data_IF_820661461912
#
_entry.id   IF_820661461912
#
_cell.length_a   1.000
_cell.length_b   1.000
_cell.length_c   1.000
_cell.angle_alpha   90.00
_cell.angle_beta   90.00
_cell.angle_gamma   90.00
#
_symmetry.space_group_name_H-M   'P 1'
#
loop_
_entity.id
_entity.type
_entity.pdbx_description
1 polymer ?
#
# COMPACT_ATOMS: atom_id res chain seq x y z
N UNK A 1 3.98 5.31 19.57
CA UNK A 1 5.21 4.95 19.40
C UNK A 1 5.49 4.54 18.06
N UNK A 2 5.84 4.71 17.02
CA UNK A 2 6.08 4.06 15.90
C UNK A 2 7.59 3.32 16.21
N UNK A 3 7.53 2.18 15.64
CA UNK A 3 8.84 1.29 16.19
C UNK A 3 8.87 0.98 14.19
N UNK A 4 10.19 0.85 14.62
CA UNK A 4 10.74 0.00 13.05
C UNK A 4 11.97 -1.49 13.12
N UNK A 5 11.53 -1.91 13.88
CA UNK A 5 11.53 -3.86 14.01
C UNK A 5 12.00 -4.26 12.64
N UNK A 6 10.90 -4.10 11.82
CA UNK A 6 10.84 -4.62 10.38
C UNK A 6 11.35 -3.75 9.52
N UNK A 7 11.47 -2.40 9.86
CA UNK A 7 11.98 -1.93 8.69
C UNK A 7 13.36 -1.92 7.37
N UNK A 8 12.94 -1.75 6.73
CA UNK A 8 13.50 -2.56 5.31
C UNK A 8 14.20 -4.15 5.43
N UNK A 9 13.54 -4.44 5.88
CA UNK A 9 13.90 -6.14 6.12
C UNK A 9 12.96 -6.70 4.61
N UNK A 10 14.06 -7.81 4.07
CA UNK A 10 13.95 -8.46 3.21
C UNK A 10 12.32 -8.91 2.41
N UNK A 11 11.90 -9.35 3.73
CA UNK A 11 10.30 -9.99 4.52
C UNK A 11 10.17 -9.62 6.03
N UNK A 12 9.12 -8.48 5.75
CA UNK A 12 8.64 -8.24 6.79
C UNK A 12 6.96 -8.90 6.81
N UNK A 13 6.77 -10.00 8.19
CA UNK A 13 6.16 -11.05 8.12
C UNK A 13 4.37 -10.20 8.47
N UNK A 14 3.41 -10.48 8.01
CA UNK A 14 2.27 -10.11 8.61
C UNK A 14 1.87 -10.54 9.92
N UNK A 15 2.11 -12.31 9.72
CA UNK A 15 1.66 -12.73 10.77
C UNK A 15 2.93 -12.52 12.15
N UNK A 16 3.58 -12.16 11.66
CA UNK A 16 4.84 -11.91 12.97
C UNK A 16 4.52 -10.37 13.84
N UNK A 17 3.71 -9.40 12.86
CA UNK A 17 3.82 -8.05 12.85
C UNK A 17 2.41 -7.97 13.66
N UNK A 18 1.62 -8.81 13.26
CA UNK A 18 0.56 -9.17 13.96
C UNK A 18 0.42 -9.85 15.56
N UNK A 19 1.35 -10.92 15.61
CA UNK A 19 2.11 -11.60 16.91
C UNK A 19 2.65 -10.79 18.11
N UNK A 20 3.48 -9.71 17.53
CA UNK A 20 3.92 -8.25 18.23
C UNK A 20 3.03 -7.84 18.86
N UNK A 21 2.00 -7.41 18.36
CA UNK A 21 0.94 -6.54 18.65
C UNK A 21 -0.15 -6.84 19.06
N UNK A 22 -0.65 -6.30 19.98
CA UNK A 22 -1.78 -6.73 20.33
C UNK A 22 -2.96 -6.63 19.67
N UNK A 23 -4.20 -7.38 19.43
CA UNK A 23 -5.59 -7.06 19.30
C UNK A 23 -6.03 -5.93 19.81
N UNK A 24 -6.67 -5.17 19.13
CA UNK A 24 -7.06 -3.77 19.99
C UNK A 24 -6.49 -2.93 20.52
N UNK A 25 -5.21 -2.77 20.05
CA UNK A 25 -4.26 -2.22 20.30
C UNK A 25 -3.85 -1.05 19.51
N UNK A 26 -3.33 0.54 19.77
CA UNK A 26 -3.11 1.45 18.87
C UNK A 26 -1.47 1.54 18.50
N UNK A 27 -1.19 1.14 17.54
CA UNK A 27 0.44 0.87 17.50
C UNK A 27 0.89 1.18 15.34
N UNK A 28 1.68 1.61 15.15
CA UNK A 28 2.38 1.61 14.27
C UNK A 28 4.06 1.06 13.99
N UNK A 29 4.44 0.49 12.93
CA UNK A 29 5.35 -0.47 12.58
C UNK A 29 6.04 0.32 11.19
N UNK A 30 7.15 0.98 11.42
CA UNK A 30 7.38 1.20 9.75
C UNK A 30 8.10 0.10 9.18
N UNK A 31 8.14 -0.02 7.81
CA UNK A 31 8.64 -1.27 7.05
C UNK A 31 9.43 -0.80 6.18
N UNK A 32 9.31 0.23 5.32
CA UNK A 32 10.08 0.79 4.10
C UNK A 32 9.96 2.41 4.50
N UNK A 33 11.66 2.67 4.43
CA UNK A 33 12.40 3.94 4.56
C UNK A 33 13.32 3.91 2.86
N UNK A 34 12.72 4.30 2.02
CA UNK A 34 13.74 4.61 0.97
C UNK A 34 14.49 5.74 0.14
N UNK A 35 14.02 6.72 1.20
CA UNK A 35 14.37 7.78 0.28
C UNK A 35 13.23 8.67 -0.41
N UNK A 36 12.63 8.14 -0.79
CA UNK A 36 11.48 8.83 -2.05
C UNK A 36 9.90 8.35 -0.63
N UNK A 37 10.07 6.87 -0.11
CA UNK A 37 8.90 7.01 1.04
C UNK A 37 9.31 6.70 2.06
N UNK A 38 8.72 7.05 3.19
CA UNK A 38 8.19 6.43 4.58
C UNK A 38 6.85 5.38 4.60
N UNK A 39 7.40 4.12 4.64
CA UNK A 39 5.62 3.12 4.45
C UNK A 39 5.54 2.87 5.91
N UNK A 40 4.46 2.71 6.61
CA UNK A 40 4.26 2.17 7.80
C UNK A 40 2.84 1.87 8.12
N UNK A 41 3.13 0.42 8.90
CA UNK A 41 2.13 -0.08 9.09
C UNK A 41 1.03 0.70 10.61
N UNK A 42 -0.08 0.80 10.50
CA UNK A 42 -0.56 1.50 11.52
C UNK A 42 -2.25 0.65 11.44
N UNK A 43 -2.21 0.84 12.96
CA UNK A 43 -3.20 0.08 13.52
C UNK A 43 -4.24 1.59 14.52
N UNK A 44 -5.25 1.62 13.49
CA UNK A 44 -6.30 2.59 14.06
C UNK A 44 -7.41 1.85 15.22
N UNK A 45 -8.04 2.08 16.17
CA UNK A 45 -8.99 1.40 17.19
C UNK A 45 -10.07 2.39 17.09
N UNK A 46 -11.13 1.50 17.38
CA UNK A 46 -12.38 2.84 17.65
C UNK A 46 -12.33 3.55 18.98
N UNK A 47 -12.84 5.20 18.64
CA UNK A 47 -12.38 6.01 19.48
C UNK A 47 -10.71 6.71 19.23
N UNK A 48 -10.54 6.48 18.02
CA UNK A 48 -9.62 7.25 18.27
C UNK A 48 -9.29 8.73 17.59
N UNK A 49 -9.05 9.84 18.23
CA UNK A 49 -9.48 10.86 18.39
C UNK A 49 -9.64 11.14 16.64
N UNK A 50 -10.09 12.23 15.81
CA UNK A 50 -9.88 12.95 14.63
C UNK A 50 -8.55 13.67 14.22
N UNK A 51 -7.64 13.20 13.40
CA UNK A 51 -7.00 14.27 13.51
C UNK A 51 -6.37 14.75 11.81
N UNK A 52 -7.18 15.76 11.56
CA UNK A 52 -7.85 16.22 10.10
C UNK A 52 -6.06 16.64 9.78
N UNK A 53 -5.55 16.66 9.20
CA UNK A 53 -4.12 17.22 8.32
C UNK A 53 -4.03 17.69 6.67
N UNK A 54 -3.17 18.46 6.32
CA UNK A 54 -2.96 18.37 4.88
C UNK A 54 -1.29 17.99 4.96
N UNK A 55 -0.90 17.22 4.09
CA UNK A 55 0.32 17.57 3.47
C UNK A 55 0.44 18.44 1.78
N UNK A 56 0.86 19.65 1.89
CA UNK A 56 0.77 20.33 0.40
C UNK A 56 1.25 20.25 -0.41
N UNK A 57 2.55 19.00 0.00
CA UNK A 57 3.47 19.55 -1.10
C UNK A 57 3.88 18.04 -1.94
N UNK A 58 2.61 17.14 -1.36
CA UNK A 58 3.02 15.51 -2.10
C UNK A 58 1.90 14.65 -1.40
N UNK A 59 1.42 13.71 -2.79
CA UNK A 59 0.20 13.01 -2.42
C UNK A 59 0.73 12.02 -1.18
N UNK A 60 -0.43 11.77 -0.34
CA UNK A 60 -0.31 10.84 0.71
C UNK A 60 -1.16 9.51 0.26
N UNK A 61 -0.74 8.13 0.64
CA UNK A 61 -1.67 7.48 0.06
C UNK A 61 -1.77 5.69 1.04
N UNK A 62 -2.77 4.98 1.37
CA UNK A 62 -2.93 3.73 2.01
C UNK A 62 -2.86 3.17 1.17
N UNK A 63 -2.72 1.56 1.30
CA UNK A 63 -3.15 0.20 1.10
C UNK A 63 -4.22 -0.24 2.09
N UNK A 64 -5.02 -0.40 2.18
CA UNK A 64 -6.31 -0.83 3.44
C UNK A 64 -5.78 -2.60 3.40
N UNK A 65 -5.91 -2.72 5.15
CA UNK A 65 -5.66 -4.00 5.06
C UNK A 65 -6.66 -4.61 6.12
N UNK A 66 -6.42 -5.53 7.15
CA UNK A 66 -7.59 -6.07 7.95
C UNK A 66 -8.27 -5.15 8.80
N UNK A 67 -9.49 -5.32 8.72
CA UNK A 67 -10.95 -4.35 9.31
C UNK A 67 -11.20 -3.12 8.01
N UNK A 68 -11.99 -2.44 8.77
CA UNK A 68 -13.24 -1.20 7.71
C UNK A 68 -12.10 0.08 7.99
N UNK A 69 -11.83 0.88 7.35
CA UNK A 69 -11.53 2.08 7.45
C UNK A 69 -12.23 3.01 6.81
N UNK A 70 -13.12 3.93 7.29
CA UNK A 70 -13.52 5.60 6.59
C UNK A 70 -12.74 6.12 6.54
N UNK A 71 -12.82 7.07 5.16
CA UNK A 71 -11.70 8.37 4.87
C UNK A 71 -12.47 9.42 4.80
N UNK A 72 -12.31 10.17 5.02
CA UNK A 72 -12.41 11.85 4.88
C UNK A 72 -11.26 12.31 3.47
N UNK A 73 -11.50 12.49 2.55
CA UNK A 73 -10.78 13.24 1.80
C UNK A 73 -11.27 14.52 1.16
N UNK A 74 -10.53 15.71 1.57
CA UNK A 74 -11.27 16.73 1.34
C UNK A 74 -12.68 16.90 1.61
N UNK A 75 -13.58 17.32 0.49
CA UNK A 75 -14.61 17.69 0.53
C UNK A 75 -15.71 16.09 -0.01
N UNK A 76 -14.94 15.15 -0.47
CA UNK A 76 -15.47 14.22 -1.02
C UNK A 76 -16.58 13.44 -0.28
N UNK A 77 -17.77 12.51 -0.36
CA UNK A 77 -17.88 12.03 0.39
C UNK A 77 -17.25 10.90 1.39
N UNK A 78 -17.30 10.61 2.38
CA UNK A 78 -16.86 9.58 2.98
C UNK A 78 -16.77 8.55 2.20
N UNK A 79 -15.66 7.45 2.24
CA UNK A 79 -15.49 6.15 1.40
C UNK A 79 -15.10 5.36 2.62
N UNK A 80 -15.73 3.99 2.21
CA UNK A 80 -15.21 3.08 3.45
C UNK A 80 -14.02 2.35 2.51
N UNK A 81 -12.94 1.70 2.95
CA UNK A 81 -12.02 1.00 1.95
C UNK A 81 -12.23 -0.85 2.92
N UNK A 82 -11.92 -1.88 1.90
CA UNK A 82 -11.70 -2.97 2.00
C UNK A 82 -10.69 -3.14 2.15
N UNK A 83 -9.93 -4.95 2.10
CA UNK A 83 -8.85 -5.01 1.87
C UNK A 83 -8.54 -4.97 0.39
N UNK A 84 -7.37 -4.48 0.52
CA UNK A 84 -6.45 -4.07 -0.78
C UNK A 84 -6.68 -2.85 -1.76
N UNK A 85 -7.82 -1.77 -1.11
CA UNK A 85 -8.28 -0.72 -1.48
C UNK A 85 -6.97 0.36 -1.21
N UNK A 86 -6.90 1.76 -2.69
CA UNK A 86 -6.03 2.25 -2.21
C UNK A 86 -6.88 3.25 -2.00
N UNK A 87 -6.41 4.13 -1.13
CA UNK A 87 -6.94 5.51 -0.84
C UNK A 87 -5.76 6.80 -0.91
N UNK A 88 -6.25 7.58 -1.55
CA UNK A 88 -5.48 8.49 -2.05
C UNK A 88 -5.85 9.52 -1.40
N UNK A 89 -4.79 10.68 -0.43
CA UNK A 89 -5.15 12.14 -0.24
C UNK A 89 -4.22 12.72 -1.37
N UNK A 90 -4.44 13.55 -2.44
CA UNK A 90 -4.02 14.58 -2.83
C UNK A 90 -2.87 15.49 -2.20
N UNK A 91 -1.89 16.08 -3.09
CA UNK A 91 -1.16 17.28 -2.19
C UNK A 91 -2.48 17.93 -1.83
N UNK A 92 -2.26 19.28 -0.80
CA UNK A 92 -3.08 19.57 -0.20
C UNK A 92 -3.97 19.29 0.15
N UNK A 93 -4.84 18.06 -0.01
CA UNK A 93 -6.36 17.73 0.58
C UNK A 93 -6.27 17.51 2.06
N UNK A 94 -6.76 17.93 2.65
CA UNK A 94 -7.24 17.80 4.19
C UNK A 94 -7.58 16.14 4.27
N UNK A 95 -7.47 15.54 5.37
CA UNK A 95 -7.64 14.20 5.42
C UNK A 95 -8.12 13.44 6.86
N UNK A 96 -8.91 12.99 6.63
CA UNK A 96 -9.17 12.26 8.35
C UNK A 96 -9.58 10.66 8.20
N UNK A 97 -8.78 9.97 8.96
CA UNK A 97 -9.33 8.22 9.13
C UNK A 97 -9.68 8.26 10.51
N UNK A 98 -10.57 7.46 10.01
CA UNK A 98 -11.17 6.63 11.40
C UNK A 98 -11.82 4.78 11.07
N UNK A 99 -11.15 3.88 12.20
CA UNK A 99 -11.88 2.62 11.65
C UNK A 99 -13.34 2.81 12.36
N UNK A 100 -14.13 1.74 11.20
CA UNK A 100 -15.55 1.92 10.69
C UNK A 100 -15.38 0.58 11.52
N UNK A 101 -17.68 0.27 11.88
CA UNK A 101 -17.96 -0.44 12.95
C UNK A 101 -17.51 -0.93 14.21
N UNK A 102 -16.19 0.01 14.74
CA UNK A 102 -16.06 -0.33 16.37
C UNK A 102 -15.28 -1.54 16.19
N UNK A 103 -14.44 -2.05 15.10
CA UNK A 103 -13.16 -2.98 14.89
C UNK A 103 -12.04 -2.12 14.66
N UNK A 104 -10.60 -2.81 15.06
CA UNK A 104 -9.31 -2.55 14.94
C UNK A 104 -9.50 -2.25 13.16
N UNK A 105 -8.71 -1.72 13.03
CA UNK A 105 -8.51 -1.41 11.24
C UNK A 105 -6.95 -1.24 10.88
N UNK A 106 -6.59 -1.72 9.93
CA UNK A 106 -4.87 -1.57 9.62
C UNK A 106 -4.65 -1.04 7.95
N UNK A 107 -3.78 -0.29 8.20
CA UNK A 107 -3.68 0.43 7.00
C UNK A 107 -1.85 0.61 6.72
N UNK A 108 -1.79 0.44 5.67
CA UNK A 108 -0.42 0.81 5.12
C UNK A 108 -0.46 1.81 4.52
N UNK A 109 0.38 2.95 5.15
CA UNK A 109 0.47 4.77 5.13
C UNK A 109 1.68 4.69 4.13
N UNK A 110 1.97 5.62 2.69
CA UNK A 110 3.08 5.38 2.25
C UNK A 110 2.64 7.28 2.42
N UNK A 111 3.93 7.73 2.71
CA UNK A 111 3.95 9.28 2.76
C UNK A 111 5.37 9.92 2.37
N UNK A 112 6.09 10.95 2.37
CA UNK A 112 7.67 11.59 2.16
C UNK A 112 8.21 11.15 3.48
N UNK A 113 9.29 10.73 3.69
CA UNK A 113 10.11 10.83 4.27
C UNK A 113 9.87 11.76 5.76
N UNK A 114 10.33 12.93 5.09
CA UNK A 114 10.10 13.90 5.98
C UNK A 114 8.34 14.45 6.26
N UNK A 115 7.79 13.85 6.45
CA UNK A 115 6.32 14.29 6.25
C UNK A 115 6.01 14.95 7.72
N UNK A 116 5.15 16.20 7.69
CA UNK A 116 4.81 16.94 8.72
C UNK A 116 3.42 16.97 8.67
N UNK A 117 2.92 16.68 9.88
CA UNK A 117 1.59 16.30 10.46
C UNK A 117 1.33 17.51 11.02
N UNK A 118 1.97 18.67 11.42
CA UNK A 118 1.66 19.65 11.82
C UNK A 118 0.67 20.85 11.38
N UNK A 119 -0.04 20.64 10.12
CA UNK A 119 -0.73 21.11 9.24
C UNK A 119 -2.17 20.86 9.63
N UNK A 120 -2.66 21.22 10.42
CA UNK A 120 -3.80 21.33 11.12
C UNK A 120 -5.13 21.82 10.84
N UNK A 121 -6.23 21.12 10.37
CA UNK A 121 -7.53 21.86 10.19
C UNK A 121 -7.88 21.56 8.95
N UNK A 122 -9.05 21.97 8.35
CA UNK A 122 -9.89 22.04 6.60
C UNK A 122 -9.23 23.10 6.47
N UNK A 123 -8.15 22.78 5.58
CA UNK A 123 -8.50 23.82 4.21
C UNK A 123 -9.19 23.76 3.30
N UNK A 124 -9.47 24.96 2.65
CA UNK A 124 -10.07 24.86 1.31
C UNK A 124 -9.62 23.57 0.37
N UNK A 125 -10.05 22.72 0.47
CA UNK A 125 -9.66 21.47 -0.34
C UNK A 125 -9.99 21.85 -1.93
N UNK A 126 -9.64 21.68 -3.17
CA UNK A 126 -9.04 21.76 -4.55
C UNK A 126 -10.56 20.61 -4.65
N UNK A 127 -11.51 21.14 -5.26
CA UNK A 127 -12.36 20.15 -5.71
C UNK A 127 -12.07 20.05 -6.92
N UNK A 128 -11.13 17.98 -6.98
CA UNK A 128 -11.17 17.97 -8.20
C UNK A 128 -12.33 16.32 -8.44
N UNK A 129 -12.96 16.66 -9.28
CA UNK A 129 -14.33 15.43 -9.62
C UNK A 129 -13.95 14.02 -9.94
N UNK A 130 -13.81 13.93 -8.75
CA UNK A 130 -13.67 12.18 -9.58
C UNK A 130 -14.65 11.89 -10.15
N UNK A 131 -14.35 11.30 -11.69
CA UNK A 131 -15.16 11.10 -12.31
C UNK A 131 -15.55 9.33 -12.19
N UNK A 132 -16.39 9.01 -12.24
CA UNK A 132 -16.44 7.57 -11.76
C UNK A 132 -16.11 6.78 -13.17
N UNK A 133 -15.74 7.72 -14.49
CA UNK A 133 -15.14 7.04 -15.31
C UNK A 133 -13.66 6.97 -15.77
N UNK A 134 -13.27 7.83 -14.50
CA UNK A 134 -12.03 7.98 -14.75
C UNK A 134 -11.28 6.10 -14.00
N UNK A 135 -10.50 6.26 -15.47
CA UNK A 135 -8.92 4.63 -15.16
C UNK A 135 -8.16 5.31 -14.33
N UNK A 136 -7.88 4.37 -13.50
CA UNK A 136 -6.14 4.64 -13.18
C UNK A 136 -5.45 5.47 -13.61
N UNK A 137 -4.20 5.66 -12.90
CA UNK A 137 -3.67 6.06 -11.67
C UNK A 137 -4.36 7.16 -10.88
N UNK A 138 -3.71 6.89 -9.98
CA UNK A 138 -4.52 8.24 -8.91
C UNK A 138 -5.95 8.77 -8.22
N UNK A 139 -6.69 8.00 -8.76
CA UNK A 139 -8.13 7.94 -7.92
C UNK A 139 -7.74 8.17 -6.61
N UNK A 140 -8.96 8.72 -5.80
CA UNK A 140 -9.33 8.75 -4.45
C UNK A 140 -9.69 7.51 -3.84
N UNK A 141 -10.01 7.09 -4.26
CA UNK A 141 -10.30 5.33 -3.77
C UNK A 141 -10.37 4.56 -4.99
N UNK A 142 -9.47 3.45 -5.49
CA UNK A 142 -8.91 2.46 -6.04
C UNK A 142 -9.46 1.12 -5.65
N UNK A 143 -10.79 0.64 -5.69
CA UNK A 143 -11.08 -0.61 -5.49
C UNK A 143 -10.59 -1.56 -5.97
N UNK A 144 -10.32 -2.44 -5.22
CA UNK A 144 -9.12 -3.87 -5.76
C UNK A 144 -10.53 -5.16 -6.45
N UNK A 145 -11.22 -5.22 -6.10
CA UNK A 145 -12.19 -5.43 -6.55
C UNK A 145 -12.85 -5.22 -8.19
N UNK A 146 -13.18 -3.97 -7.87
CA UNK A 146 -13.48 -3.29 -9.13
C UNK A 146 -12.61 -3.44 -10.35
N UNK A 147 -11.25 -3.77 -10.21
CA UNK A 147 -9.96 -3.86 -10.51
C UNK A 147 -10.38 -5.12 -11.37
N UNK A 148 -10.44 -6.49 -10.58
CA UNK A 148 -10.18 -7.51 -10.24
C UNK A 148 -11.70 -8.26 -11.43
N UNK A 149 -12.93 -7.39 -11.23
CA UNK A 149 -14.30 -7.51 -11.73
C UNK A 149 -14.33 -7.01 -13.13
N UNK A 150 -13.24 -6.30 -13.36
CA UNK A 150 -13.06 -5.28 -14.95
C UNK A 150 -12.35 -6.51 -15.58
N UNK A 151 -10.63 -6.82 -14.97
CA UNK A 151 -10.11 -7.40 -15.62
C UNK A 151 -10.01 -9.18 -15.82
N UNK A 152 -10.91 -9.31 -14.77
CA UNK A 152 -11.47 -11.01 -14.55
C UNK A 152 -10.28 -11.53 -14.07
N UNK A 153 -10.41 -13.10 -13.81
CA UNK A 153 -9.18 -13.59 -12.65
C UNK A 153 -8.92 -14.97 -13.70
N UNK A 154 -8.73 -14.82 -14.93
CA UNK A 154 -8.84 -16.19 -16.09
C UNK A 154 -7.48 -15.94 -16.95
N UNK A 155 -6.93 -14.84 -16.57
CA UNK A 155 -5.67 -14.32 -17.26
C UNK A 155 -4.36 -13.30 -16.27
N UNK A 156 -3.33 -13.16 -16.73
CA UNK A 156 -2.76 -12.42 -16.24
C UNK A 156 -2.72 -10.66 -16.29
N UNK A 157 -2.76 -9.92 -15.55
CA UNK A 157 -3.06 -7.99 -15.65
C UNK A 157 -2.19 -7.56 -14.73
N UNK A 158 -1.37 -6.23 -15.41
CA UNK A 158 -1.41 -5.38 -14.63
C UNK A 158 -1.84 -4.27 -14.75
N UNK A 159 -2.31 -3.18 -13.29
CA UNK A 159 -3.07 -1.96 -13.45
C UNK A 159 -1.90 -0.80 -12.81
N UNK A 160 -1.69 0.09 -13.33
CA UNK A 160 -1.18 1.47 -12.99
C UNK A 160 -2.08 2.01 -12.09
N UNK A 161 -1.91 2.31 -10.37
CA UNK A 161 -3.11 2.53 -9.85
C UNK A 161 -2.28 3.74 -8.83
N UNK A 162 -0.82 3.99 -8.59
CA UNK A 162 -0.17 5.41 -8.59
C UNK A 162 0.95 5.92 -9.40
N UNK A 163 0.86 6.93 -10.01
CA UNK A 163 1.84 7.21 -10.78
C UNK A 163 1.71 8.94 -10.91
N UNK A 164 2.55 9.21 -9.50
CA UNK A 164 3.28 10.87 -9.42
C UNK A 164 5.05 11.06 -9.48
N UNK A 165 5.65 12.10 -8.90
CA UNK A 165 7.20 12.56 -8.84
C UNK A 165 8.01 11.59 -8.09
N UNK A 166 7.09 10.95 -6.93
CA UNK A 166 7.39 10.15 -5.87
C UNK A 166 7.43 8.80 -6.24
N UNK A 167 6.26 7.88 -6.85
CA UNK A 167 5.64 6.83 -7.13
C UNK A 167 5.20 6.36 -8.16
N UNK A 168 5.45 4.96 -8.73
CA UNK A 168 4.89 4.30 -9.58
C UNK A 168 4.64 3.17 -9.04
N UNK A 169 3.04 2.96 -8.76
CA UNK A 169 2.96 1.83 -8.74
C UNK A 169 1.78 0.87 -9.04
N UNK A 170 1.99 -0.43 -9.35
CA UNK A 170 0.92 -1.49 -10.32
C UNK A 170 0.01 -2.41 -8.82
N UNK A 171 -1.01 -2.73 -9.32
CA UNK A 171 -1.56 -4.09 -9.28
C UNK A 171 -1.16 -5.15 -10.34
N UNK A 172 -0.11 -5.84 -9.94
CA UNK A 172 -0.26 -7.17 -10.76
C UNK A 172 -0.94 -8.52 -10.32
N UNK A 173 -1.73 -8.84 -11.14
CA UNK A 173 -2.88 -10.52 -10.96
C UNK A 173 -1.54 -11.09 -11.90
N UNK A 174 -1.52 -12.50 -11.32
CA UNK A 174 -0.61 -13.97 -12.06
C UNK A 174 -1.57 -14.81 -12.14
N UNK A 175 -1.47 -15.63 -12.89
CA UNK A 175 -1.85 -17.22 -12.74
C UNK A 175 -0.92 -17.77 -11.78
N UNK A 176 -1.42 -19.32 -11.52
CA UNK A 176 -0.80 -20.34 -10.73
C UNK A 176 0.40 -20.51 -11.48
N UNK A 177 1.71 -20.81 -11.06
CA UNK A 177 2.75 -21.55 -12.16
C UNK A 177 3.52 -20.08 -12.89
N UNK A 178 3.30 -18.77 -13.15
CA UNK A 178 3.65 -18.34 -13.73
C UNK A 178 4.99 -17.60 -13.06
N UNK A 179 6.00 -16.71 -13.58
CA UNK A 179 7.08 -16.21 -13.48
C UNK A 179 7.47 -15.27 -14.10
N UNK A 180 7.92 -14.30 -13.08
CA UNK A 180 8.39 -12.40 -13.71
C UNK A 180 9.81 -13.15 -14.55
N UNK A 181 10.97 -14.07 -14.65
CA UNK A 181 11.62 -14.26 -14.94
C UNK A 181 12.67 -13.38 -14.37
N UNK A 182 13.98 -13.40 -14.06
CA UNK A 182 15.10 -12.69 -13.81
C UNK A 182 14.82 -11.05 -14.00
N UNK A 183 14.64 -9.98 -12.77
CA UNK A 183 14.57 -8.99 -13.19
C UNK A 183 15.89 -7.82 -12.45
N UNK A 184 15.81 -7.25 -12.38
CA UNK A 184 17.06 -5.86 -11.78
C UNK A 184 16.75 -4.79 -11.70
N UNK A 185 16.99 -4.42 -10.85
CA UNK A 185 16.46 -2.35 -10.62
C UNK A 185 18.06 -2.23 -10.10
N UNK A 186 18.89 -1.45 -11.35
CA UNK A 186 20.25 -0.98 -10.84
C UNK A 186 20.04 -0.01 -10.10
N UNK A 187 19.13 1.36 -10.11
CA UNK A 187 19.20 2.49 -9.72
C UNK A 187 18.10 2.60 -8.74
N UNK A 188 17.26 1.79 -8.46
CA UNK A 188 15.90 2.21 -7.36
C UNK A 188 15.92 0.80 -6.62
N UNK A 189 15.43 1.15 -5.21
CA UNK A 189 14.72 0.33 -4.34
C UNK A 189 13.08 -0.01 -4.98
N UNK A 190 12.96 -1.27 -4.55
CA UNK A 190 11.73 -1.56 -4.88
C UNK A 190 10.95 -2.60 -3.90
N UNK A 191 9.70 -2.32 -3.02
CA UNK A 191 9.04 -2.98 -2.48
C UNK A 191 7.67 -3.56 -2.99
N UNK A 192 7.20 -4.38 -2.17
CA UNK A 192 6.04 -5.03 -2.86
C UNK A 192 4.95 -5.47 -1.68
N UNK A 193 4.01 -5.47 -1.29
CA UNK A 193 2.87 -5.99 -0.86
C UNK A 193 2.22 -6.80 -1.11
N UNK A 194 1.70 -8.47 -0.89
CA UNK A 194 0.90 -8.87 -1.02
C UNK A 194 -0.22 -9.28 -0.83
N UNK A 195 -1.25 -9.47 -1.74
CA UNK A 195 -2.55 -8.72 -1.49
C UNK A 195 -3.53 -10.55 -1.48
N UNK A 196 -2.91 -11.24 -1.92
CA UNK A 196 -3.92 -12.59 -2.61
C UNK A 196 -2.76 -13.62 -3.04
N UNK A 197 -2.99 -14.87 -2.85
CA UNK A 197 -2.53 -15.84 -3.13
C UNK A 197 -1.00 -15.91 -2.39
N UNK A 198 0.03 -17.07 -2.96
CA UNK A 198 1.09 -17.31 -2.24
C UNK A 198 2.16 -16.97 -3.59
N UNK A 199 3.51 -16.31 -3.00
CA UNK A 199 4.50 -15.35 -4.53
C UNK A 199 5.88 -16.59 -3.36
N UNK A 200 7.02 -16.89 -4.36
CA UNK A 200 8.09 -17.12 -4.08
C UNK A 200 8.81 -16.19 -4.88
N UNK A 201 10.10 -15.86 -4.12
CA UNK A 201 10.77 -14.83 -4.36
C UNK A 201 12.42 -15.59 -4.52
N UNK A 202 12.78 -15.94 -5.57
CA UNK A 202 14.38 -16.26 -5.70
C UNK A 202 15.06 -14.81 -5.36
N UNK A 203 16.12 -14.81 -4.88
CA UNK A 203 17.00 -13.41 -5.17
C UNK A 203 18.69 -14.10 -4.96
N UNK A 204 19.38 -13.44 -6.14
CA UNK A 204 20.48 -13.65 -5.98
C UNK A 204 21.13 -13.82 -4.69
N UNK A 205 22.04 -15.32 -4.62
CA UNK A 205 22.78 -15.43 -3.53
C UNK A 205 21.95 -15.37 -2.13
N UNK A 206 20.34 -15.47 -2.12
CA UNK A 206 19.71 -15.67 -1.00
C UNK A 206 18.99 -17.51 -1.03
N UNK A 207 18.68 -17.65 -0.22
CA UNK A 207 17.72 -18.88 -0.05
C UNK A 207 16.75 -18.46 -0.60
N UNK A 208 15.68 -18.89 -1.34
CA UNK A 208 14.33 -18.47 -1.41
C UNK A 208 13.93 -18.52 -0.56
N UNK A 209 12.43 -17.71 -0.80
CA UNK A 209 11.32 -17.51 0.56
C UNK A 209 10.19 -17.26 -0.32
N UNK A 210 8.95 -17.58 0.15
CA UNK A 210 7.23 -17.59 0.01
C UNK A 210 6.86 -16.33 0.88
N UNK A 211 6.39 -15.33 -0.03
CA UNK A 211 5.62 -14.45 0.86
C UNK A 211 4.22 -14.54 0.63
N UNK A 212 2.98 -14.80 1.74
CA UNK A 212 1.73 -14.93 2.01
C UNK A 212 1.00 -13.27 2.27
N UNK A 213 -0.20 -13.54 2.16
CA UNK A 213 -1.19 -11.87 1.89
C UNK A 213 -0.67 -10.95 3.25
N UNK A 214 -0.64 -9.98 3.23
CA UNK A 214 -0.19 -9.02 4.33
C UNK A 214 1.37 -9.07 4.17
N UNK A 215 2.21 -9.68 3.89
CA UNK A 215 3.67 -9.49 3.87
C UNK A 215 3.84 -8.64 2.58
N UNK A 216 4.94 -7.66 3.12
CA UNK A 216 6.30 -6.92 2.39
C UNK A 216 7.53 -7.34 2.05
N UNK A 217 7.37 -7.63 0.71
CA UNK A 217 8.81 -7.04 0.19
C UNK A 217 10.00 -6.24 0.08
N UNK A 218 11.41 -6.70 0.45
CA UNK A 218 11.66 -4.98 0.26
C UNK A 218 13.07 -5.23 -0.33
N UNK A 219 13.35 -4.69 -1.54
CA UNK A 219 14.34 -5.25 -2.08
C UNK A 219 15.50 -4.09 -2.70
N UNK A 220 16.74 -3.50 -2.21
CA UNK A 220 17.80 -2.85 -2.19
C UNK A 220 17.76 -2.57 -3.82
N UNK A 221 17.95 -1.51 -4.27
CA UNK A 221 18.91 -1.54 -6.02
C UNK A 221 20.20 -2.12 -6.29
N UNK A 222 20.15 -2.64 -7.13
CA UNK A 222 21.09 -3.65 -7.66
C UNK A 222 20.79 -4.92 -7.35
N UNK A 223 19.21 -5.36 -6.68
CA UNK A 223 19.67 -7.05 -6.67
C UNK A 223 18.73 -7.52 -7.95
N UNK A 224 19.53 -8.65 -8.14
CA UNK A 224 18.93 -9.72 -9.50
C UNK A 224 17.99 -10.56 -8.68
N UNK A 225 16.47 -10.63 -8.67
CA UNK A 225 15.85 -11.76 -8.65
C UNK A 225 14.69 -12.16 -9.81
N UNK A 226 13.61 -13.15 -8.89
CA UNK A 226 12.71 -13.56 -9.98
C UNK A 226 11.79 -13.77 -8.42
N UNK A 227 10.46 -13.54 -9.65
CA UNK A 227 8.85 -13.93 -8.56
C UNK A 227 8.54 -15.19 -9.63
N UNK A 228 7.32 -15.75 -8.43
CA UNK A 228 6.61 -17.09 -8.83
C UNK A 228 5.68 -16.95 -8.42
N UNK A 229 4.13 -17.51 -9.18
CA UNK A 229 3.33 -17.37 -8.20
C UNK A 229 3.26 -19.16 -8.36
N UNK A 230 2.86 -19.60 -6.59
CA UNK A 230 2.78 -20.97 -6.68
C UNK A 230 1.80 -21.26 -5.79
N UNK A 231 1.26 -22.35 -5.65
CA UNK A 231 -0.23 -22.65 -5.28
C UNK A 231 -1.14 -23.12 -6.07
N UNK A 232 -2.36 -23.22 -5.73
CA UNK A 232 -3.93 -23.33 -6.96
C UNK A 232 -3.85 -21.70 -6.96
N UNK A 233 -4.33 -20.91 -6.30
CA UNK A 233 -4.79 -19.59 -6.84
C UNK A 233 -3.77 -18.43 -7.31
N UNK A 234 -4.10 -18.01 -8.31
CA UNK A 234 -3.97 -16.12 -8.87
C UNK A 234 -3.36 -15.67 -7.50
N UNK A 235 -2.01 -14.96 -7.79
CA UNK A 235 -1.69 -14.40 -6.95
C UNK A 235 -2.08 -12.54 -7.62
N UNK A 236 -2.04 -11.84 -6.42
CA UNK A 236 -2.24 -10.34 -6.69
C UNK A 236 -1.43 -9.69 -5.53
N UNK A 237 -0.35 -8.43 -6.49
CA UNK A 237 0.28 -8.28 -5.19
C UNK A 237 0.34 -6.55 -6.06
N UNK A 238 1.00 -5.85 -4.94
CA UNK A 238 1.10 -4.53 -5.05
C UNK A 238 2.58 -4.30 -5.36
N UNK A 239 3.02 -3.38 -6.98
CA UNK A 239 4.48 -3.28 -6.56
C UNK A 239 4.68 -1.51 -6.82
N UNK A 240 5.87 -1.29 -5.97
CA UNK A 240 6.00 -0.03 -5.80
C UNK A 240 7.09 0.60 -5.74
N UNK A 241 7.82 1.52 -7.51
CA UNK A 241 9.20 1.71 -7.71
C UNK A 241 9.24 3.18 -8.06
N UNK A 242 10.38 3.64 -8.50
CA UNK A 242 10.46 5.01 -8.84
C UNK A 242 9.57 5.10 -10.07
N UNK A 243 8.86 6.87 -10.02
CA UNK A 243 8.54 7.03 -11.21
C UNK A 243 9.28 6.98 -12.40
N UNK A 244 8.18 6.51 -13.62
CA UNK A 244 9.17 5.97 -14.70
C UNK A 244 8.93 7.62 -15.34
N UNK A 245 10.36 8.31 -15.84
CA UNK A 245 10.96 9.44 -16.23
C UNK A 245 10.68 9.01 -17.88
#
# INVERSE_FOLDING_TARGET
MVTAASMNLRIARHSEIMGRHGEGERWAEQLVEDGRNRAVWISGIPGTPPDPHIHPDFNEWWIALDGRTQWQIGQYEPVVSNWGDIIMAPAGFAHDIRPKEGVQAIRFGVTHPNSNHDIKGVAPCRFIPVDDGQTNPNLIHTKLKALVDRNGTSRDWTEIVVSDNRNYATYTHELPGQSSGSDLHPDENRWWVVLQGKITWSVEGEESFVADPGDVVYLEKGTSYSIKTIGELSSIRLTVSAPII
#
